data_IF_991435655409
#
_entry.id   IF_991435655409
#
_cell.length_a   1.000
_cell.length_b   1.000
_cell.length_c   1.000
_cell.angle_alpha   90.00
_cell.angle_beta   90.00
_cell.angle_gamma   90.00
#
_symmetry.space_group_name_H-M   'P 1'
#
loop_
_entity.id
_entity.type
_entity.pdbx_description
1 polymer ?
#
# COMPACT_ATOMS: atom_id res chain seq x y z
N UNK A 1 6.00 -6.59 1.60
CA UNK A 1 5.38 -8.01 1.46
C UNK A 1 4.17 -8.84 1.00
N UNK A 2 2.91 -7.42 0.57
CA UNK A 2 2.02 -8.57 -0.61
C UNK A 2 2.74 -8.52 -1.37
N UNK A 3 3.25 -7.80 -2.53
CA UNK A 3 3.94 -7.85 -3.87
C UNK A 3 4.66 -9.28 -3.74
N UNK A 4 5.28 -9.09 -2.73
CA UNK A 4 6.51 -10.50 -2.59
C UNK A 4 5.33 -11.92 -2.57
N UNK A 5 4.18 -12.06 -1.62
CA UNK A 5 3.59 -13.03 -1.15
C UNK A 5 2.48 -13.32 -2.97
N UNK A 6 2.34 -12.34 -3.33
CA UNK A 6 1.49 -12.55 -4.19
C UNK A 6 2.30 -13.08 -5.88
N UNK A 7 3.35 -12.56 -5.84
CA UNK A 7 4.45 -13.10 -6.71
C UNK A 7 4.96 -14.75 -6.50
N UNK A 8 5.31 -14.93 -5.42
CA UNK A 8 5.59 -16.16 -5.01
C UNK A 8 4.42 -17.21 -5.33
N UNK A 9 3.35 -16.75 -4.79
CA UNK A 9 2.06 -17.83 -4.76
C UNK A 9 1.76 -17.99 -6.46
N UNK A 10 1.51 -16.90 -7.33
CA UNK A 10 1.96 -16.83 -8.58
C UNK A 10 2.80 -17.84 -9.55
N UNK A 11 3.79 -17.56 -9.03
CA UNK A 11 5.02 -18.60 -9.76
C UNK A 11 4.95 -20.18 -9.30
N UNK A 12 4.40 -20.12 -7.86
CA UNK A 12 4.40 -21.78 -7.04
C UNK A 12 3.24 -22.43 -7.96
N UNK A 13 2.14 -21.49 -7.93
CA UNK A 13 0.77 -21.94 -8.86
C UNK A 13 0.67 -22.48 -10.48
N UNK A 14 1.39 -21.83 -11.14
CA UNK A 14 1.47 -21.65 -12.27
C UNK A 14 2.74 -22.55 -12.35
N UNK A 15 3.78 -22.73 -11.77
CA UNK A 15 5.45 -23.44 -12.51
C UNK A 15 5.00 -24.70 -11.56
N UNK A 16 4.00 -25.07 -10.87
CA UNK A 16 3.62 -26.70 -10.44
C UNK A 16 2.34 -27.44 -10.65
N UNK A 17 2.56 -28.63 -11.12
CA UNK A 17 1.50 -28.95 -12.15
C UNK A 17 0.28 -29.35 -10.80
N UNK A 18 -1.38 -29.62 -10.70
CA UNK A 18 -1.80 -29.83 -9.96
C UNK A 18 -1.76 -31.67 -9.33
N UNK A 19 -1.42 -32.43 -10.09
CA UNK A 19 -1.30 -33.64 -9.96
C UNK A 19 -0.06 -34.09 -10.66
N UNK A 20 0.52 -35.33 -10.57
CA UNK A 20 1.43 -36.20 -10.64
C UNK A 20 1.59 -37.20 -10.80
N UNK A 21 1.84 -38.33 -11.90
CA UNK A 21 1.85 -39.59 -12.09
C UNK A 21 2.21 -40.28 -11.09
N UNK A 22 1.79 -41.31 -10.63
CA UNK A 22 2.13 -42.45 -9.67
C UNK A 22 3.48 -43.12 -10.13
N UNK A 23 4.66 -43.34 -9.18
CA UNK A 23 5.78 -44.03 -9.11
C UNK A 23 5.30 -45.72 -9.39
N UNK A 24 3.84 -45.99 -8.92
CA UNK A 24 3.85 -47.34 -8.66
C UNK A 24 2.90 -47.52 -9.68
N UNK A 25 2.10 -46.84 -10.01
CA UNK A 25 1.09 -47.33 -11.30
C UNK A 25 0.56 -46.14 -11.95
N UNK A 26 1.36 -45.95 -12.98
CA UNK A 26 1.76 -44.61 -13.52
C UNK A 26 0.43 -44.02 -14.37
N UNK A 27 -0.62 -44.97 -14.70
CA UNK A 27 -2.28 -44.40 -15.21
C UNK A 27 -2.45 -43.63 -14.18
N UNK A 28 -2.27 -44.24 -12.99
CA UNK A 28 -2.95 -43.02 -11.53
C UNK A 28 -2.38 -41.95 -11.66
N UNK A 29 -3.00 -40.79 -11.44
CA UNK A 29 -2.85 -39.28 -11.55
C UNK A 29 -2.88 -38.69 -10.06
N UNK A 30 -1.70 -38.55 -8.96
CA UNK A 30 -1.84 -38.14 -7.59
C UNK A 30 -2.01 -36.90 -7.43
N UNK A 31 -2.78 -36.45 -6.75
CA UNK A 31 -2.48 -34.92 -6.16
C UNK A 31 -0.85 -34.75 -5.72
N UNK A 32 -0.38 -33.34 -6.11
CA UNK A 32 0.88 -32.82 -6.15
C UNK A 32 0.98 -32.04 -4.43
N UNK A 33 1.04 -33.14 -3.63
CA UNK A 33 1.10 -32.62 -2.59
C UNK A 33 2.13 -31.57 -2.23
N UNK A 34 3.20 -31.59 -2.89
CA UNK A 34 4.37 -30.55 -3.03
C UNK A 34 4.00 -29.32 -3.34
N UNK A 35 3.06 -29.20 -3.95
CA UNK A 35 2.49 -27.43 -5.03
C UNK A 35 2.23 -27.07 -3.19
N UNK A 36 0.87 -27.75 -2.79
CA UNK A 36 -0.13 -27.28 -2.18
C UNK A 36 0.75 -27.07 -0.84
N UNK A 37 2.24 -28.25 -0.64
CA UNK A 37 2.68 -27.94 0.83
C UNK A 37 3.56 -25.85 0.60
N UNK A 38 3.89 -25.65 -0.63
CA UNK A 38 4.46 -24.49 -0.82
C UNK A 38 3.34 -23.53 -0.58
N UNK A 39 2.48 -23.63 -1.54
CA UNK A 39 1.23 -22.47 -0.78
C UNK A 39 1.18 -22.44 0.00
N UNK A 40 0.90 -22.99 1.09
CA UNK A 40 0.25 -23.05 2.54
C UNK A 40 1.60 -22.32 3.52
N UNK A 41 2.90 -22.80 3.04
CA UNK A 41 4.25 -22.11 3.67
C UNK A 41 4.24 -20.58 3.08
N UNK A 42 3.98 -20.23 1.82
CA UNK A 42 3.81 -18.54 1.71
C UNK A 42 2.39 -17.98 2.45
N UNK A 43 0.76 -18.26 2.09
CA UNK A 43 -0.09 -18.34 2.57
C UNK A 43 0.69 -17.99 4.70
N UNK A 44 0.68 -19.06 5.71
CA UNK A 44 1.03 -18.88 6.79
C UNK A 44 2.21 -17.71 6.89
N UNK A 45 2.93 -18.14 6.28
CA UNK A 45 4.21 -16.67 6.52
C UNK A 45 3.28 -15.25 6.34
N UNK A 46 2.63 -15.13 5.42
CA UNK A 46 1.59 -13.97 5.18
C UNK A 46 0.80 -13.41 6.28
N UNK A 47 0.18 -14.64 7.26
CA UNK A 47 -0.81 -14.57 7.98
C UNK A 47 0.06 -14.21 9.55
N UNK A 48 1.18 -14.56 9.47
CA UNK A 48 2.24 -14.38 10.83
C UNK A 48 2.41 -12.97 10.88
N UNK A 49 2.42 -12.04 9.39
CA UNK A 49 2.56 -10.62 9.57
C UNK A 49 1.35 -9.75 9.61
N UNK A 50 0.00 -10.65 9.46
CA UNK A 50 -1.19 -10.20 9.70
C UNK A 50 -1.73 -10.52 11.37
N UNK A 51 -0.83 -11.64 12.26
CA UNK A 51 -1.21 -11.56 13.69
C UNK A 51 -0.56 -10.97 14.54
N UNK A 52 0.65 -10.46 14.01
CA UNK A 52 1.72 -9.39 14.79
C UNK A 52 0.57 -8.25 15.01
N UNK A 53 -0.18 -8.32 14.06
CA UNK A 53 -1.51 -6.89 14.09
C UNK A 53 -2.28 -7.30 14.82
N UNK A 54 -2.67 -8.55 15.49
CA UNK A 54 -3.97 -9.11 16.03
C UNK A 54 -4.02 -9.70 17.87
N UNK A 55 -2.43 -9.71 17.73
CA UNK A 55 -2.25 -10.62 19.52
C UNK A 55 -1.80 -9.95 20.56
N UNK A 56 -2.95 -9.26 20.85
CA UNK A 56 -3.18 -8.40 22.56
C UNK A 56 -4.84 -8.60 22.59
N UNK A 57 -5.60 -9.70 22.19
CA UNK A 57 -6.79 -9.55 22.52
C UNK A 57 -7.28 -9.70 24.12
N UNK A 58 -7.24 -8.56 24.53
CA UNK A 58 -8.59 -7.48 25.54
C UNK A 58 -9.68 -7.34 24.55
N UNK A 59 -10.95 -7.67 24.87
CA UNK A 59 -12.13 -7.96 23.76
C UNK A 59 -12.57 -6.54 23.48
N UNK A 60 -11.99 -5.20 23.82
CA UNK A 60 -12.43 -3.85 23.62
C UNK A 60 -11.80 -2.99 22.45
N UNK A 61 -10.45 -3.64 22.31
CA UNK A 61 -9.65 -2.10 21.61
C UNK A 61 -8.57 -3.15 20.58
N UNK A 62 -8.88 -2.99 19.17
CA UNK A 62 -8.10 -3.57 18.27
C UNK A 62 -7.16 -2.46 18.23
N UNK A 63 -5.85 -2.32 18.73
CA UNK A 63 -4.98 -1.86 18.05
C UNK A 63 -3.47 -2.39 18.15
N UNK A 64 -3.07 -2.89 17.17
CA UNK A 64 -1.72 -3.79 16.93
C UNK A 64 -0.80 -2.63 16.70
N UNK A 65 -1.27 -1.30 16.26
CA UNK A 65 0.31 -0.47 16.98
C UNK A 65 -0.02 0.12 17.65
N UNK A 66 0.84 0.72 18.59
CA UNK A 66 0.40 1.79 19.45
C UNK A 66 0.27 3.61 18.73
N UNK A 67 -0.17 3.44 17.86
CA UNK A 67 -1.15 5.13 17.27
C UNK A 67 -2.49 5.39 17.64
N UNK A 68 -2.29 6.94 17.68
CA UNK A 68 -3.41 7.29 17.76
C UNK A 68 -4.20 7.57 16.66
N UNK A 69 -5.21 6.95 16.32
CA UNK A 69 -6.23 7.00 14.94
C UNK A 69 -6.77 9.04 14.35
N UNK A 70 -6.37 9.38 13.98
CA UNK A 70 -7.05 10.83 13.49
C UNK A 70 -8.08 10.65 12.43
N UNK A 71 -9.01 11.09 12.89
CA UNK A 71 -10.61 10.32 12.05
C UNK A 71 -9.99 11.94 10.15
N UNK A 72 -9.43 12.53 10.81
CA UNK A 72 -9.42 13.66 9.76
C UNK A 72 -8.58 12.90 8.81
N UNK A 73 -7.38 12.63 9.48
CA UNK A 73 -6.68 12.17 8.78
C UNK A 73 -6.55 10.80 7.82
N UNK A 74 -7.53 10.10 8.75
CA UNK A 74 -8.08 8.56 7.74
C UNK A 74 -9.15 9.17 6.51
N UNK A 75 -10.12 10.14 6.85
CA UNK A 75 -10.85 10.22 5.66
C UNK A 75 -10.06 11.05 4.56
N UNK A 76 -9.32 11.66 4.87
CA UNK A 76 -8.17 12.66 3.19
C UNK A 76 -7.64 11.29 3.18
N UNK A 77 -6.77 10.17 4.13
CA UNK A 77 -5.79 9.69 3.00
C UNK A 77 -6.86 8.66 2.30
N UNK A 78 -8.16 7.91 2.91
CA UNK A 78 -9.29 7.23 2.15
C UNK A 78 -9.59 7.93 0.94
N UNK A 79 -9.94 9.42 0.81
CA UNK A 79 -10.26 10.07 -0.50
C UNK A 79 -9.49 9.87 -1.13
N UNK A 80 -8.16 10.24 -0.87
CA UNK A 80 -7.17 10.67 -1.90
C UNK A 80 -6.80 9.63 -2.61
N UNK A 81 -6.39 8.63 -2.08
CA UNK A 81 -6.33 7.20 -2.51
C UNK A 81 -7.60 6.72 -3.53
N UNK A 82 -8.92 7.16 -3.21
CA UNK A 82 -9.58 6.42 -4.19
C UNK A 82 -9.60 7.18 -5.27
N UNK A 83 -9.44 8.80 -5.31
CA UNK A 83 -9.76 9.56 -6.10
C UNK A 83 -8.64 9.55 -6.76
N UNK A 84 -7.11 9.04 -6.58
CA UNK A 84 -5.98 8.59 -7.38
C UNK A 84 -5.79 7.43 -8.39
N UNK A 85 -7.02 7.40 -9.07
CA UNK A 85 -7.38 6.89 -10.51
C UNK A 85 -6.41 8.12 -11.46
N UNK A 86 -5.51 7.26 -11.75
CA UNK A 86 -4.44 7.53 -13.14
C UNK A 86 -4.25 9.41 -13.37
N UNK A 87 -3.42 9.79 -12.48
CA UNK A 87 -2.23 10.93 -12.98
C UNK A 87 -1.00 9.88 -13.71
N UNK A 88 -1.38 10.50 -15.41
CA UNK A 88 -0.91 9.74 -15.99
C UNK A 88 1.11 9.73 -15.28
N UNK A 89 1.33 8.82 -15.83
CA UNK A 89 3.41 8.35 -15.27
C UNK A 89 4.11 9.53 -16.02
N UNK A 90 3.42 10.06 -17.56
CA UNK A 90 3.82 10.71 -17.96
C UNK A 90 3.77 12.02 -18.35
N UNK A 91 2.64 12.56 -17.05
CA UNK A 91 2.55 13.97 -16.36
C UNK A 91 3.59 14.22 -15.30
N UNK A 92 3.71 12.46 -14.48
CA UNK A 92 4.76 12.92 -13.26
C UNK A 92 6.14 13.14 -14.32
N UNK A 93 6.43 12.65 -15.23
CA UNK A 93 7.89 12.59 -16.02
C UNK A 93 8.21 13.78 -16.53
N UNK A 94 7.25 14.38 -17.33
CA UNK A 94 7.03 15.99 -17.46
C UNK A 94 7.62 16.64 -16.92
N UNK A 95 7.22 16.86 -15.38
CA UNK A 95 7.01 17.82 -14.40
C UNK A 95 8.68 17.13 -13.73
N UNK A 96 8.49 16.10 -13.64
CA UNK A 96 10.33 15.47 -13.50
C UNK A 96 11.33 16.39 -14.31
N UNK A 97 10.95 16.39 -15.73
CA UNK A 97 12.12 16.65 -16.47
C UNK A 97 12.28 18.36 -16.40
N UNK A 98 10.70 19.23 -16.62
CA UNK A 98 11.01 20.37 -16.56
C UNK A 98 11.70 21.34 -14.68
N UNK A 99 11.36 20.76 -13.98
CA UNK A 99 11.87 20.67 -13.06
C UNK A 99 13.39 20.69 -12.84
N UNK A 100 14.60 19.70 -13.78
CA UNK A 100 15.62 19.11 -14.08
C UNK A 100 16.44 20.15 -14.94
N UNK A 101 15.43 20.49 -15.80
CA UNK A 101 16.09 21.48 -16.83
C UNK A 101 16.82 22.55 -16.48
N UNK A 102 15.48 23.37 -15.47
CA UNK A 102 15.89 24.74 -15.17
C UNK A 102 16.83 24.72 -14.06
N UNK A 103 17.94 23.76 -13.60
CA UNK A 103 19.13 23.43 -13.07
C UNK A 103 20.34 24.15 -13.39
N UNK A 104 19.93 23.71 -15.56
CA UNK A 104 20.99 24.08 -16.14
C UNK A 104 21.29 25.40 -16.42
N UNK A 105 20.14 26.24 -16.14
CA UNK A 105 20.69 27.54 -16.38
C UNK A 105 20.09 28.30 -15.33
N UNK A 106 20.68 28.99 -14.68
CA UNK A 106 20.76 30.09 -13.14
C UNK A 106 20.08 30.13 -12.15
N UNK A 107 20.55 29.87 -10.55
CA UNK A 107 20.08 29.84 -9.66
C UNK A 107 18.91 29.03 -9.27
N UNK A 108 19.65 28.61 -7.56
CA UNK A 108 19.08 27.42 -6.76
C UNK A 108 18.22 28.42 -5.89
N UNK A 109 16.97 27.98 -6.37
CA UNK A 109 15.89 28.09 -5.00
C UNK A 109 14.96 27.81 -5.47
N UNK A 110 14.56 26.26 -5.03
CA UNK A 110 13.00 25.70 -5.07
C UNK A 110 13.14 26.11 -3.85
N UNK A 111 12.37 27.69 -3.57
CA UNK A 111 11.59 27.53 -2.25
C UNK A 111 10.27 26.82 -2.59
N UNK A 112 10.39 25.73 -2.10
CA UNK A 112 8.87 25.02 -1.31
C UNK A 112 8.11 26.52 -0.65
N UNK A 113 7.26 27.36 -1.64
CA UNK A 113 6.34 28.07 -0.73
C UNK A 113 5.48 26.95 -0.37
N UNK A 114 4.76 26.86 0.66
CA UNK A 114 3.64 26.57 0.77
C UNK A 114 2.74 27.43 0.33
N UNK A 115 2.23 26.50 -0.57
CA UNK A 115 1.05 27.47 -1.53
C UNK A 115 -0.30 27.51 -0.72
N UNK A 116 -0.14 28.49 0.55
CA UNK A 116 -1.21 28.89 0.34
C UNK A 116 -1.75 29.58 -0.44
N UNK A 117 -2.88 29.15 -0.79
CA UNK A 117 -4.02 29.64 -1.99
C UNK A 117 -3.64 29.19 -3.39
N UNK A 118 -4.29 28.41 -3.56
CA UNK A 118 -5.07 28.27 -4.85
C UNK A 118 -5.51 26.77 -4.85
N UNK A 119 -6.72 26.80 -3.56
CA UNK A 119 -7.80 26.01 -3.70
C UNK A 119 -9.02 26.53 -3.04
N UNK A 120 -9.91 27.28 -3.65
CA UNK A 120 -10.80 28.15 -3.34
C UNK A 120 -11.38 26.58 -2.18
N UNK A 121 -11.13 27.60 -1.06
CA UNK A 121 -12.22 26.35 0.14
C UNK A 121 -13.14 27.66 -0.32
N UNK A 122 -14.37 26.38 -0.33
CA UNK A 122 -16.00 26.61 -0.01
C UNK A 122 -15.94 27.46 1.18
N UNK A 123 -17.08 28.80 1.24
CA UNK A 123 -16.73 29.95 2.17
C UNK A 123 -17.47 29.53 3.32
N UNK A 124 -17.93 28.13 3.20
CA UNK A 124 -18.64 27.25 4.31
C UNK A 124 -18.11 26.19 5.48
N UNK A 125 -16.69 26.32 5.61
CA UNK A 125 -16.00 25.88 6.86
C UNK A 125 -14.98 26.73 7.27
N UNK A 126 -16.35 27.05 8.69
CA UNK A 126 -15.79 27.82 9.79
C UNK A 126 -14.31 27.44 10.26
N UNK A 127 -13.69 28.14 10.32
CA UNK A 127 -12.33 27.77 11.45
C UNK A 127 -12.05 27.25 12.63
N UNK A 128 -11.71 25.74 12.74
CA UNK A 128 -12.36 25.43 14.12
C UNK A 128 -11.14 25.77 15.30
N UNK A 129 -12.18 26.45 16.21
CA UNK A 129 -11.40 27.45 17.51
C UNK A 129 -10.01 27.02 18.15
N UNK A 130 -9.30 25.83 17.94
CA UNK A 130 -8.15 25.78 18.26
C UNK A 130 -6.70 26.36 17.56
N UNK A 131 -7.03 27.20 16.42
CA UNK A 131 -5.88 27.74 15.49
C UNK A 131 -5.87 28.98 16.20
N UNK A 132 -6.76 29.55 17.21
CA UNK A 132 -6.48 30.83 17.65
C UNK A 132 -5.69 30.87 19.41
N UNK A 133 -4.50 30.24 19.20
CA UNK A 133 -3.48 30.31 20.44
C UNK A 133 -2.84 31.30 20.26
N UNK A 134 -3.36 32.63 20.75
CA UNK A 134 -1.66 33.76 20.91
C UNK A 134 -0.93 33.50 21.84
N UNK A 135 -0.26 33.15 21.25
CA UNK A 135 1.58 33.65 22.04
C UNK A 135 1.89 34.63 22.77
#
# INVERSE_FOLDING_TARGET
MIDIADNSITFTSDGNPNTRPSVLSPDLNLINQDKYSKLGRIAMEFRRYQEVSYSLRIPTNPQPFNFHELEAVQNFLRKVLTERGSGSVDALYRKSCESKDRTASADPAVMLEPRQGSEKLSSNVERPTWLSGKI
#
